data_IF_812542028867
#
_entry.id   IF_812542028867
#
_cell.length_a   1.000
_cell.length_b   1.000
_cell.length_c   1.000
_cell.angle_alpha   90.00
_cell.angle_beta   90.00
_cell.angle_gamma   90.00
#
_symmetry.space_group_name_H-M   'P 1'
#
loop_
_entity.id
_entity.type
_entity.pdbx_description
1 polymer ?
#
# COMPACT_ATOMS: atom_id res chain seq x y z
N UNK A 1 -16.63 11.71 11.88
CA UNK A 1 -16.14 10.18 13.05
C UNK A 1 -16.69 9.88 10.68
N UNK A 2 -17.21 10.21 10.23
CA UNK A 2 -17.24 9.05 8.58
C UNK A 2 -16.40 9.29 8.08
N UNK A 3 -14.71 9.79 8.37
CA UNK A 3 -13.67 9.50 7.85
C UNK A 3 -12.97 8.38 7.97
N UNK A 4 -13.10 7.78 9.64
CA UNK A 4 -12.48 6.36 10.24
C UNK A 4 -12.69 5.59 8.69
N UNK A 5 -14.38 4.85 8.18
CA UNK A 5 -14.33 4.05 7.74
C UNK A 5 -13.51 4.17 6.08
N UNK A 6 -13.88 5.48 6.00
CA UNK A 6 -12.33 5.94 4.45
C UNK A 6 -10.93 5.10 4.75
N UNK A 7 -10.65 6.05 5.68
CA UNK A 7 -9.44 5.71 5.71
C UNK A 7 -9.05 4.03 6.59
N UNK A 8 -9.91 3.11 7.26
CA UNK A 8 -9.59 2.09 7.63
C UNK A 8 -9.87 1.10 6.54
N UNK A 9 -11.03 1.49 5.46
CA UNK A 9 -11.10 0.43 4.39
C UNK A 9 -10.51 0.41 3.23
N UNK A 10 -11.17 1.86 2.78
CA UNK A 10 -11.02 2.13 1.39
C UNK A 10 -9.40 2.50 1.29
N UNK A 11 -8.53 3.17 2.05
CA UNK A 11 -6.93 3.15 2.14
C UNK A 11 -6.08 2.15 1.62
N UNK A 12 -6.63 0.90 2.55
CA UNK A 12 -5.78 -0.44 2.39
C UNK A 12 -6.21 -0.95 1.32
N UNK A 13 -7.33 -0.80 0.92
CA UNK A 13 -7.96 -1.36 -0.33
C UNK A 13 -7.39 -0.81 -1.79
N UNK A 14 -7.48 0.27 -1.83
CA UNK A 14 -6.98 1.05 -3.02
C UNK A 14 -5.30 1.02 -3.28
N UNK A 15 -4.62 1.47 -1.46
CA UNK A 15 -3.27 0.68 -1.63
C UNK A 15 -2.77 -0.64 -2.35
N UNK A 16 -3.46 -2.02 -1.62
CA UNK A 16 -3.32 -3.23 -2.41
C UNK A 16 -3.48 -3.19 -3.75
N UNK A 17 -5.04 -2.41 -4.33
CA UNK A 17 -5.23 -2.74 -5.52
C UNK A 17 -4.06 -1.77 -6.73
N UNK A 18 -3.39 -1.00 -6.36
CA UNK A 18 -2.95 -0.18 -6.87
C UNK A 18 -1.42 -1.12 -7.37
N UNK A 19 -0.83 -1.36 -6.26
CA UNK A 19 0.03 -2.64 -5.73
C UNK A 19 -0.06 -3.87 -6.51
N UNK A 20 -1.28 -4.64 -6.79
CA UNK A 20 -1.14 -5.35 -7.66
C UNK A 20 -1.40 -5.06 -8.97
N UNK A 21 -1.98 -3.77 -9.56
CA UNK A 21 -1.76 -3.39 -10.84
C UNK A 21 -0.28 -3.38 -11.22
N UNK A 22 0.13 -2.47 -10.48
CA UNK A 22 1.77 -1.91 -10.49
C UNK A 22 2.82 -3.33 -11.05
N UNK A 23 2.53 -4.05 -9.87
CA UNK A 23 3.42 -5.62 -9.92
C UNK A 23 2.99 -6.41 -11.26
N UNK A 24 1.31 -6.17 -11.85
CA UNK A 24 1.30 -7.31 -12.93
C UNK A 24 1.63 -6.04 -13.87
N UNK A 25 1.51 -5.30 -14.21
CA UNK A 25 1.68 -4.34 -15.41
C UNK A 25 3.11 -4.16 -15.39
N UNK A 26 3.80 -3.77 -14.72
CA UNK A 26 5.13 -3.05 -14.65
C UNK A 26 6.46 -3.92 -14.18
N UNK A 27 7.68 -4.76 -14.90
CA UNK A 27 8.50 -5.13 -14.85
C UNK A 27 9.62 -4.72 -13.67
N UNK A 28 9.78 -3.28 -13.93
CA UNK A 28 10.31 -2.67 -12.89
C UNK A 28 10.34 -1.58 -12.48
N UNK A 29 9.07 -1.22 -11.83
CA UNK A 29 8.74 -0.28 -11.34
C UNK A 29 8.51 -0.60 -9.96
N UNK A 30 9.29 -1.28 -9.24
CA UNK A 30 9.28 -1.11 -7.34
C UNK A 30 8.58 -0.58 -6.61
N UNK A 31 9.41 1.04 -7.53
CA UNK A 31 9.53 2.14 -6.33
C UNK A 31 8.00 2.25 -6.55
N UNK A 32 7.27 2.91 -7.50
CA UNK A 32 6.00 3.11 -7.97
C UNK A 32 4.70 2.75 -6.62
N UNK A 33 4.87 1.69 -6.39
CA UNK A 33 3.66 1.56 -5.58
C UNK A 33 3.89 2.12 -4.16
N UNK A 34 5.20 1.77 -3.91
CA UNK A 34 5.54 2.66 -2.44
C UNK A 34 5.51 3.84 -2.65
N UNK A 35 5.73 5.04 -3.85
CA UNK A 35 5.81 6.12 -3.52
C UNK A 35 4.05 6.43 -4.11
N UNK A 36 3.30 6.07 -4.50
CA UNK A 36 1.79 6.20 -4.71
C UNK A 36 1.27 5.60 -3.09
N UNK A 37 1.83 4.46 -2.34
CA UNK A 37 1.53 4.40 -1.69
C UNK A 37 1.51 5.40 -0.30
N UNK A 38 2.76 5.99 -0.54
CA UNK A 38 3.31 6.49 0.98
C UNK A 38 2.11 7.99 0.33
N UNK A 39 2.29 8.36 -0.82
CA UNK A 39 0.98 9.48 -1.02
C UNK A 39 -0.60 9.42 -0.85
N UNK A 40 -1.11 8.10 -1.03
CA UNK A 40 -2.38 8.07 -0.63
C UNK A 40 -2.70 7.68 0.93
N UNK A 41 -1.02 7.85 1.47
CA UNK A 41 -1.35 7.64 3.14
C UNK A 41 -0.77 8.10 3.89
N UNK A 42 -0.42 9.74 3.24
CA UNK A 42 0.13 11.23 3.88
C UNK A 42 -1.36 11.61 4.34
N UNK A 43 -2.60 11.52 3.65
CA UNK A 43 -3.60 11.94 4.49
C UNK A 43 -3.72 10.96 5.46
N UNK A 44 -3.29 9.52 6.03
CA UNK A 44 -3.56 9.03 6.98
C UNK A 44 -2.26 9.03 8.55
N UNK A 45 -1.23 9.32 7.48
CA UNK A 45 -0.16 9.60 8.28
C UNK A 45 -0.82 11.68 9.02
N UNK A 46 -1.23 11.96 8.51
CA UNK A 46 -1.30 13.70 8.43
C UNK A 46 -2.77 14.34 9.74
N UNK A 47 -3.91 12.99 9.30
CA UNK A 47 -4.91 13.01 10.14
C UNK A 47 -5.25 13.42 11.14
N UNK A 48 -3.86 11.97 12.03
CA UNK A 48 -4.13 11.64 13.47
C UNK A 48 -3.23 12.73 13.95
N UNK A 49 -2.37 13.48 13.39
CA UNK A 49 -1.47 14.79 13.68
C UNK A 49 -2.65 15.99 14.19
N UNK A 50 -3.51 16.03 13.34
CA UNK A 50 -4.70 16.92 14.02
C UNK A 50 -5.03 16.15 14.95
N UNK A 51 -6.19 15.32 14.99
CA UNK A 51 -6.83 14.30 15.64
C UNK A 51 -5.99 13.67 16.51
N UNK A 52 -5.67 13.77 18.08
CA UNK A 52 -5.75 13.15 19.13
C UNK A 52 -6.18 11.76 19.20
N UNK A 53 -7.03 11.51 18.36
CA UNK A 53 -7.57 9.87 18.87
C UNK A 53 -7.08 9.00 18.14
N UNK A 54 -6.66 7.60 18.52
CA UNK A 54 -6.24 6.51 17.74
C UNK A 54 -5.08 6.84 16.54
N UNK A 55 -4.02 7.85 17.20
CA UNK A 55 -2.80 7.97 16.70
C UNK A 55 -2.06 6.37 16.32
N UNK A 56 -1.55 6.34 17.24
CA UNK A 56 -1.05 4.82 17.49
C UNK A 56 -1.37 3.26 16.16
N UNK A 57 -2.72 3.03 16.53
CA UNK A 57 -3.95 2.27 15.86
C UNK A 57 -3.53 2.62 14.86
N UNK A 58 -3.82 3.76 14.00
CA UNK A 58 -4.09 4.51 12.75
C UNK A 58 -2.71 4.19 12.06
N UNK A 59 -1.21 4.88 12.72
CA UNK A 59 -0.15 4.38 12.33
C UNK A 59 0.52 2.93 12.02
N UNK A 60 -0.09 2.04 13.02
CA UNK A 60 0.19 0.61 13.13
C UNK A 60 -0.58 -0.16 11.81
N UNK A 61 -1.55 0.69 11.59
CA UNK A 61 -2.35 0.56 10.85
C UNK A 61 -2.24 0.48 9.20
N UNK A 62 -1.90 1.50 9.16
CA UNK A 62 -0.91 2.26 7.83
C UNK A 62 -0.17 1.46 7.41
N UNK A 63 0.69 1.26 8.35
CA UNK A 63 2.42 0.89 8.46
C UNK A 63 2.24 -0.82 8.06
N UNK A 64 0.92 -1.37 8.50
CA UNK A 64 0.60 -3.07 8.42
C UNK A 64 0.11 -3.44 6.94
N UNK A 65 -0.74 -2.62 6.48
CA UNK A 65 -0.68 -2.53 4.90
C UNK A 65 0.25 -2.15 4.49
N UNK A 66 0.91 -1.21 4.54
CA UNK A 66 2.36 -0.74 3.45
C UNK A 66 3.26 -2.28 3.44
N UNK A 67 3.51 -2.50 4.77
CA UNK A 67 3.84 -3.98 4.92
C UNK A 67 4.03 -5.06 3.43
N UNK A 68 2.14 -5.49 3.75
CA UNK A 68 1.34 -6.42 3.11
C UNK A 68 2.07 -6.02 1.91
N UNK A 69 1.41 -4.69 1.28
CA UNK A 69 1.48 -4.70 0.02
C UNK A 69 2.86 -4.34 -0.86
N UNK A 70 3.69 -4.14 -0.21
CA UNK A 70 5.01 -4.30 -0.46
C UNK A 70 5.31 -5.64 -0.73
N UNK A 71 4.77 -6.97 0.24
CA UNK A 71 5.12 -8.17 -0.12
C UNK A 71 4.39 -8.70 -1.08
N UNK A 72 3.09 -8.18 -1.13
CA UNK A 72 2.50 -8.73 -2.57
C UNK A 72 3.16 -8.54 -4.05
N UNK A 73 3.39 -6.77 -3.94
CA UNK A 73 4.12 -6.70 -4.87
C UNK A 73 5.61 -7.54 -5.38
N UNK A 74 6.40 -7.59 -4.30
CA UNK A 74 7.54 -8.17 -4.30
C UNK A 74 7.50 -9.43 -4.73
N UNK A 75 6.44 -10.32 -4.58
CA UNK A 75 6.14 -11.89 -4.58
C UNK A 75 5.88 -12.05 -5.87
N UNK A 76 4.75 -11.12 -6.76
CA UNK A 76 4.23 -10.96 -8.09
C UNK A 76 5.00 -10.50 -9.17
N UNK A 77 6.29 -9.65 -8.51
CA UNK A 77 7.30 -10.03 -9.68
C UNK A 77 8.62 -10.74 -9.77
N UNK A 78 8.70 -11.44 -8.19
CA UNK A 78 9.39 -12.39 -8.53
C UNK A 78 9.41 -13.99 -9.07
N UNK A 79 7.56 -14.21 -8.87
CA UNK A 79 6.72 -14.90 -10.26
C UNK A 79 6.85 -14.89 -11.66
N UNK A 80 6.93 -13.23 -11.71
CA UNK A 80 6.39 -13.21 -13.37
C UNK A 80 8.14 -13.45 -13.69
N UNK A 81 9.27 -12.80 -13.39
CA UNK A 81 11.18 -13.16 -13.00
C UNK A 81 10.82 -14.74 -13.44
N UNK A 82 10.86 -15.44 -12.83
CA UNK A 82 10.91 -16.68 -12.94
C UNK A 82 10.34 -17.26 -13.99
N UNK A 83 8.83 -16.89 -14.63
CA UNK A 83 8.06 -17.21 -15.08
C UNK A 83 9.04 -17.22 -16.81
N UNK A 84 9.48 -15.89 -17.13
CA UNK A 84 10.38 -15.06 -17.72
C UNK A 84 11.34 -16.16 -18.16
N UNK A 85 12.20 -16.85 -17.26
CA UNK A 85 13.56 -17.46 -17.58
C UNK A 85 13.17 -18.56 -17.78
N UNK A 86 12.04 -19.25 -17.55
CA UNK A 86 11.64 -20.87 -17.62
C UNK A 86 11.13 -20.91 -19.07
N UNK A 87 10.67 -19.82 -20.03
CA UNK A 87 10.18 -19.40 -21.55
C UNK A 87 11.25 -18.95 -22.17
#
# INVERSE_FOLDING_TARGET
>A
MWELPLYLIFAPILTLGISLLFGLKHKNMYLAPLIIFIALNIPTLLVPLYQNVGRGAMFGYALFFSFISFFISFLAIRIKTLRSKLS
#
